data_IF_117351926277
#
_entry.id   IF_117351926277
#
_cell.length_a   1.000
_cell.length_b   1.000
_cell.length_c   1.000
_cell.angle_alpha   90.00
_cell.angle_beta   90.00
_cell.angle_gamma   90.00
#
_symmetry.space_group_name_H-M   'P 1'
#
loop_
_entity.id
_entity.type
_entity.pdbx_description
1 polymer ?
#
# COMPACT_ATOMS: atom_id res chain seq x y z
N UNK A 1 -3.32 8.60 -9.47
CA UNK A 1 -3.63 7.79 -9.02
C UNK A 1 -4.70 7.66 -7.66
N UNK A 2 -5.07 6.87 -7.79
CA UNK A 2 -5.81 7.21 -6.19
C UNK A 2 -5.80 6.23 -5.01
N UNK A 3 -5.80 6.59 -4.02
CA UNK A 3 -6.00 5.39 -2.75
C UNK A 3 -7.65 5.26 -2.05
N UNK A 4 -7.83 4.16 -1.99
CA UNK A 4 -8.97 3.65 -0.88
C UNK A 4 -8.59 3.74 -0.14
N UNK A 5 -9.73 4.42 0.85
CA UNK A 5 -9.79 4.00 2.57
C UNK A 5 -9.22 2.77 2.89
N UNK A 6 -9.88 1.77 2.60
CA UNK A 6 -9.24 0.60 2.45
C UNK A 6 -8.01 0.21 2.30
N UNK A 7 -7.24 0.68 1.21
CA UNK A 7 -5.91 0.40 1.01
C UNK A 7 -4.75 1.05 2.12
N UNK A 8 -5.28 2.03 2.59
CA UNK A 8 -4.49 2.74 3.60
C UNK A 8 -4.72 2.60 5.05
N UNK A 9 -6.13 1.52 5.51
CA UNK A 9 -6.09 0.96 6.41
C UNK A 9 -5.50 -0.63 6.24
N UNK A 10 -4.84 -0.69 5.61
CA UNK A 10 -4.41 -2.58 5.09
C UNK A 10 -2.74 -2.02 5.68
N UNK A 11 -2.61 -0.83 5.12
CA UNK A 11 -0.98 -0.15 5.00
C UNK A 11 -0.37 0.20 6.47
N UNK A 12 -1.51 0.59 7.19
CA UNK A 12 -1.05 0.76 9.20
C UNK A 12 -1.19 -0.64 9.57
N UNK A 13 -2.42 -1.35 9.23
CA UNK A 13 -2.30 -3.09 9.59
C UNK A 13 -1.25 -3.60 9.55
N UNK A 14 -0.55 -3.88 8.44
CA UNK A 14 0.33 -4.78 7.46
C UNK A 14 1.87 -4.15 7.74
N UNK A 15 2.18 -2.95 7.40
CA UNK A 15 3.12 -2.14 7.67
C UNK A 15 3.52 -2.14 8.83
N UNK A 16 2.64 -1.07 9.68
CA UNK A 16 2.50 -0.81 11.27
C UNK A 16 2.13 -1.24 12.05
N UNK A 17 1.56 -2.71 11.62
CA UNK A 17 1.24 -3.25 12.46
C UNK A 17 0.42 -3.02 13.54
N UNK A 18 -0.69 -1.64 13.07
CA UNK A 18 -1.13 -1.14 13.82
C UNK A 18 -3.01 -1.73 14.47
N UNK A 19 -3.39 -1.67 15.45
CA UNK A 19 -4.63 -2.99 15.65
C UNK A 19 -5.79 -1.82 15.87
N UNK A 20 -5.50 -0.44 15.78
CA UNK A 20 -6.76 0.51 15.26
C UNK A 20 -5.97 1.49 15.12
N UNK A 21 -6.63 2.42 14.56
CA UNK A 21 -6.49 3.84 14.14
C UNK A 21 -7.36 4.92 13.88
N UNK A 22 -6.86 5.86 13.95
CA UNK A 22 -8.36 7.33 13.87
C UNK A 22 -8.08 7.71 12.37
N UNK A 23 -9.47 9.20 12.21
CA UNK A 23 -9.57 9.16 11.02
C UNK A 23 -8.03 10.00 10.08
N UNK A 24 -6.88 10.25 11.11
CA UNK A 24 -6.00 11.53 11.19
C UNK A 24 -4.89 10.86 10.61
N UNK A 25 -4.58 9.55 11.23
CA UNK A 25 -3.95 8.50 10.61
C UNK A 25 -4.10 7.87 9.39
N UNK A 26 -5.54 7.39 9.01
CA UNK A 26 -5.92 7.32 7.69
C UNK A 26 -5.30 8.24 6.59
N UNK A 27 -5.76 9.24 7.06
CA UNK A 27 -5.29 10.60 5.88
C UNK A 27 -3.53 10.93 6.03
N UNK A 28 -2.78 10.76 7.18
CA UNK A 28 -1.93 10.55 6.60
C UNK A 28 -1.39 9.21 6.32
N UNK A 29 -1.37 8.15 6.22
CA UNK A 29 -1.41 7.12 5.45
C UNK A 29 -1.57 7.25 3.96
N UNK A 30 -2.94 7.76 3.48
CA UNK A 30 -3.24 8.36 2.40
C UNK A 30 -1.90 9.29 1.62
N UNK A 31 -1.57 10.08 2.49
CA UNK A 31 -0.77 11.30 1.97
C UNK A 31 0.85 10.28 2.19
N UNK A 32 0.97 9.65 2.70
CA UNK A 32 2.58 8.78 2.86
C UNK A 32 2.43 7.91 1.56
N UNK A 33 1.47 6.99 1.04
CA UNK A 33 1.47 6.23 0.07
C UNK A 33 1.55 7.34 -0.91
N UNK A 34 0.47 8.01 -1.31
CA UNK A 34 0.57 9.15 -2.96
C UNK A 34 2.04 9.74 -2.72
N UNK A 35 3.05 10.27 -1.61
CA UNK A 35 4.23 10.46 -2.18
C UNK A 35 5.19 9.36 -2.01
N UNK A 36 4.92 8.37 -1.70
CA UNK A 36 5.70 7.01 -2.24
C UNK A 36 5.57 6.34 -3.31
N UNK A 37 4.35 6.98 -4.10
CA UNK A 37 4.11 6.20 -5.21
C UNK A 37 4.08 7.35 -6.56
N UNK A 38 4.59 8.74 -6.18
CA UNK A 38 4.02 9.68 -7.12
C UNK A 38 5.27 9.45 -8.08
N UNK A 39 6.26 9.24 -7.77
CA UNK A 39 6.85 8.83 -9.63
C UNK A 39 6.90 7.50 -10.42
N UNK A 40 5.94 6.84 -9.76
CA UNK A 40 5.97 5.06 -10.06
C UNK A 40 5.08 4.96 -11.42
N UNK A 41 5.46 4.75 -12.49
CA UNK A 41 4.90 4.44 -13.86
C UNK A 41 3.92 2.91 -13.59
N UNK A 42 2.83 3.08 -12.91
CA UNK A 42 1.88 1.79 -13.22
C UNK A 42 1.55 1.72 -14.70
N UNK A 43 2.55 0.41 -15.35
CA UNK A 43 1.94 0.17 -16.32
C UNK A 43 0.83 -1.48 -15.95
N UNK A 44 0.61 -2.10 -17.02
CA UNK A 44 -0.97 -3.20 -16.94
C UNK A 44 -0.45 -3.87 -15.63
N UNK A 45 0.46 -4.09 -14.95
CA UNK A 45 0.82 -4.54 -13.53
C UNK A 45 -0.34 -4.20 -12.38
N UNK A 46 -0.87 -5.25 -12.22
CA UNK A 46 -1.94 -5.42 -11.07
C UNK A 46 -1.45 -5.18 -9.49
N UNK A 47 -0.29 -5.44 -9.77
CA UNK A 47 1.01 -5.68 -8.24
C UNK A 47 2.32 -4.68 -8.42
N UNK A 48 2.87 -3.84 -7.74
CA UNK A 48 3.77 -2.77 -7.93
C UNK A 48 4.03 -2.82 -6.34
N UNK A 49 5.53 -3.04 -6.22
CA UNK A 49 6.46 -2.98 -5.15
C UNK A 49 5.86 -1.37 -4.45
N UNK A 50 5.68 -1.25 -3.15
CA UNK A 50 6.07 -0.07 -2.58
C UNK A 50 7.19 0.44 -2.30
N UNK A 51 8.04 1.18 -2.98
CA UNK A 51 9.37 2.03 -2.91
C UNK A 51 10.12 2.13 -1.43
N UNK A 52 9.13 2.52 -0.56
CA UNK A 52 9.60 2.34 0.51
C UNK A 52 9.59 1.40 1.71
N UNK A 53 8.91 0.82 0.78
CA UNK A 53 8.44 -0.58 2.03
C UNK A 53 8.84 -2.01 1.03
N UNK A 54 9.82 -2.32 0.60
CA UNK A 54 10.11 -3.47 -0.68
C UNK A 54 9.73 -4.48 -0.32
N UNK A 55 9.24 -4.63 0.80
CA UNK A 55 8.77 -6.68 1.62
C UNK A 55 7.02 -6.31 1.26
N UNK A 56 6.35 -4.83 0.67
CA UNK A 56 5.15 -5.26 0.32
C UNK A 56 4.53 -5.08 -1.48
N UNK A 57 3.55 -5.18 -1.62
CA UNK A 57 3.11 -5.31 -2.67
C UNK A 57 1.62 -3.83 -2.54
N UNK A 58 1.79 -2.88 -3.29
CA UNK A 58 0.38 -1.89 -3.65
C UNK A 58 -0.31 -2.84 -4.92
N UNK A 59 -1.73 -3.59 -4.69
CA UNK A 59 -2.42 -3.61 -5.62
C UNK A 59 -3.34 -2.84 -6.39
N UNK A 60 -3.44 -2.81 -7.72
CA UNK A 60 -3.90 -1.93 -8.23
C UNK A 60 -5.11 -2.07 -9.20
N UNK A 61 -6.33 -1.28 -9.32
CA UNK A 61 -7.16 -1.54 -10.66
C UNK A 61 -7.27 -0.41 -10.84
N UNK A 62 -7.28 -0.17 -12.39
CA UNK A 62 -7.44 1.08 -12.95
C UNK A 62 -6.70 2.55 -12.64
N UNK A 63 -5.34 2.30 -12.42
CA UNK A 63 -4.67 3.23 -11.26
C UNK A 63 -4.98 3.95 -9.98
N UNK A 64 -6.02 3.03 -9.63
CA UNK A 64 -6.55 3.26 -7.82
C UNK A 64 -5.83 2.03 -7.18
N UNK A 65 -5.05 2.64 -5.44
CA UNK A 65 -4.60 1.32 -4.98
C UNK A 65 -5.78 0.83 -3.98
N UNK A 66 -5.99 -0.17 -4.45
CA UNK A 66 -7.23 -1.22 -3.64
C UNK A 66 -6.99 -1.94 -2.47
N UNK A 67 -5.39 -2.21 -2.00
CA UNK A 67 -5.12 -2.91 -1.43
C UNK A 67 -3.49 -2.99 -1.20
N UNK A 68 -2.92 -3.12 0.04
CA UNK A 68 -1.57 -3.61 0.28
C UNK A 68 -1.11 -4.78 0.85
N UNK A 69 -0.24 -5.96 0.31
CA UNK A 69 -0.41 -7.14 0.84
C UNK A 69 1.03 -7.30 0.97
N UNK A 70 1.31 -8.30 1.77
CA UNK A 70 3.03 -8.50 2.30
C UNK A 70 3.37 -9.63 1.09
N UNK A 71 4.51 -8.91 0.47
CA UNK A 71 5.16 -10.15 -0.37
C UNK A 71 5.35 -11.38 0.06
N UNK A 72 4.98 -12.69 -0.30
CA UNK A 72 5.53 -13.45 0.34
C UNK A 72 6.72 -14.07 0.06
N UNK A 73 7.11 -14.00 1.55
CA UNK A 73 8.22 -14.27 1.34
C UNK A 73 8.39 -16.27 1.41
N UNK A 74 9.07 -16.73 0.03
CA UNK A 74 8.91 -17.92 0.27
C UNK A 74 9.35 -18.43 1.54
N UNK A 75 8.76 -18.72 2.77
CA UNK A 75 9.27 -19.55 3.41
C UNK A 75 9.27 -20.70 2.93
N UNK A 76 10.61 -21.31 2.67
CA UNK A 76 10.99 -22.68 2.23
C UNK A 76 11.90 -23.33 4.08
N UNK A 77 10.88 -23.96 4.31
CA UNK A 77 10.59 -25.06 5.00
C UNK A 77 10.73 -26.12 4.33
#
# INVERSE_FOLDING_TARGET
MQITRHAAERFLQRVFSFASYNKEQIRNAIHLLERDLYNLQLREKRRVVLPSFPNFYGVFVENTLVTVIPKRLNASL
#
